data_IF_139492739631
#
_entry.id   IF_139492739631
#
_cell.length_a   1.000
_cell.length_b   1.000
_cell.length_c   1.000
_cell.angle_alpha   90.00
_cell.angle_beta   90.00
_cell.angle_gamma   90.00
#
_symmetry.space_group_name_H-M   'P 1'
#
loop_
_entity.id
_entity.type
_entity.pdbx_description
1 polymer ?
#
# COMPACT_ATOMS: atom_id res chain seq x y z
N UNK A 1 -1.07 -10.97 -16.87
CA UNK A 1 0.22 -11.52 -17.09
C UNK A 1 0.14 -12.04 -15.42
N UNK A 2 0.27 -13.25 -15.10
CA UNK A 2 0.37 -14.03 -13.90
C UNK A 2 1.87 -13.77 -13.16
N UNK A 3 1.03 -12.87 -12.22
CA UNK A 3 2.04 -12.59 -10.63
C UNK A 3 2.51 -13.56 -9.82
N UNK A 4 3.86 -13.62 -10.04
CA UNK A 4 4.60 -14.30 -9.26
C UNK A 4 4.36 -13.96 -7.35
N UNK A 5 4.40 -15.33 -6.56
CA UNK A 5 4.26 -14.64 -5.09
C UNK A 5 4.80 -15.76 -4.25
N UNK A 6 5.16 -15.56 -2.78
CA UNK A 6 5.17 -16.78 -2.39
C UNK A 6 4.60 -16.45 -0.64
N UNK A 7 4.03 -17.34 -0.09
CA UNK A 7 3.64 -17.94 1.18
C UNK A 7 4.43 -18.08 1.73
N UNK A 8 5.00 -17.45 2.68
CA UNK A 8 5.97 -18.44 3.89
C UNK A 8 5.10 -18.65 5.42
N UNK A 9 4.91 -20.16 5.83
CA UNK A 9 4.48 -20.44 6.53
C UNK A 9 4.92 -21.47 7.29
N UNK A 10 5.61 -21.47 8.79
CA UNK A 10 5.57 -20.43 9.45
C UNK A 10 6.62 -19.62 8.29
N UNK A 11 6.40 -17.98 8.70
CA UNK A 11 7.56 -17.03 8.36
C UNK A 11 9.33 -17.10 8.99
N UNK A 12 8.93 -17.01 10.22
CA UNK A 12 9.92 -16.61 11.35
C UNK A 12 9.97 -17.76 12.41
N UNK A 13 11.00 -17.91 13.03
CA UNK A 13 11.14 -18.58 14.40
C UNK A 13 10.26 -17.70 15.23
N UNK A 14 10.00 -18.61 16.64
CA UNK A 14 8.58 -18.38 17.61
C UNK A 14 9.37 -17.11 17.66
N UNK A 15 10.50 -16.73 18.81
CA UNK A 15 10.96 -15.55 18.87
C UNK A 15 11.44 -14.74 18.38
N UNK A 16 11.59 -14.31 16.96
CA UNK A 16 11.97 -13.67 16.27
C UNK A 16 10.10 -13.21 15.55
N UNK A 17 9.07 -13.68 15.91
CA UNK A 17 7.50 -13.77 15.48
C UNK A 17 6.98 -12.77 16.72
N UNK A 18 7.67 -13.19 17.77
CA UNK A 18 7.46 -12.50 19.44
C UNK A 18 8.10 -10.91 19.32
N UNK A 19 9.28 -11.04 18.88
CA UNK A 19 10.06 -9.40 18.66
C UNK A 19 9.40 -8.77 18.06
N UNK A 20 8.61 -9.09 16.57
CA UNK A 20 7.79 -8.16 16.01
C UNK A 20 6.76 -7.52 16.92
N UNK A 21 5.96 -8.61 17.87
CA UNK A 21 4.97 -7.40 18.71
C UNK A 21 5.50 -6.19 19.00
N UNK A 22 6.82 -7.03 20.60
CA UNK A 22 7.72 -6.16 21.21
C UNK A 22 8.27 -4.86 20.56
N UNK A 23 8.13 -4.62 19.16
CA UNK A 23 8.66 -3.65 18.51
C UNK A 23 7.44 -2.65 18.61
N UNK A 24 6.32 -3.50 18.15
CA UNK A 24 5.36 -2.47 18.17
C UNK A 24 4.78 -1.64 19.40
N UNK A 25 4.78 -2.53 20.56
CA UNK A 25 4.20 -1.87 21.64
C UNK A 25 6.10 -1.43 22.44
N UNK A 26 7.18 -1.17 22.12
CA UNK A 26 8.07 -0.30 22.64
C UNK A 26 8.04 0.80 21.41
N UNK A 27 7.45 1.25 20.26
CA UNK A 27 6.96 2.31 19.53
C UNK A 27 6.38 3.12 20.18
N UNK A 28 4.92 2.57 21.03
CA UNK A 28 4.05 3.18 22.12
C UNK A 28 2.91 4.25 21.50
N UNK A 29 3.60 4.66 20.05
CA UNK A 29 1.84 4.89 19.63
C UNK A 29 2.35 5.28 17.88
N UNK A 30 0.79 4.72 17.27
CA UNK A 30 0.89 5.01 15.93
C UNK A 30 -0.24 5.70 15.87
N UNK A 31 0.28 6.87 14.76
CA UNK A 31 -0.77 8.22 14.09
C UNK A 31 -1.67 7.39 13.00
N UNK A 32 -2.77 7.87 13.01
CA UNK A 32 -3.63 7.71 11.24
C UNK A 32 -2.71 7.91 9.97
N UNK A 33 -2.42 7.11 9.25
CA UNK A 33 -1.55 7.28 8.26
C UNK A 33 -2.22 8.58 7.25
N UNK A 34 -1.47 9.34 7.30
CA UNK A 34 -1.15 10.87 6.88
C UNK A 34 -0.95 10.59 5.34
N UNK A 35 -1.43 11.58 3.92
CA UNK A 35 -1.24 11.47 2.70
C UNK A 35 0.31 12.56 2.80
N UNK A 36 1.17 11.66 2.68
CA UNK A 36 2.38 11.86 2.62
C UNK A 36 3.51 13.00 1.39
N UNK A 37 2.57 13.45 0.58
CA UNK A 37 2.52 14.31 -0.83
C UNK A 37 2.11 15.41 -1.35
N UNK A 38 2.48 16.28 -2.15
CA UNK A 38 2.05 17.12 -2.58
C UNK A 38 1.18 17.28 -3.70
N UNK A 39 0.74 17.28 -4.57
CA UNK A 39 -0.20 17.90 -5.44
C UNK A 39 0.10 18.70 -6.43
N UNK A 40 0.89 19.47 -6.22
CA UNK A 40 1.40 20.78 -6.84
C UNK A 40 1.16 20.61 -8.25
N UNK A 41 0.34 21.52 -9.14
CA UNK A 41 0.34 21.46 -10.67
C UNK A 41 -0.40 20.76 -11.09
N UNK A 42 -0.57 19.46 -10.93
CA UNK A 42 -1.68 18.51 -11.36
C UNK A 42 -2.44 18.17 -9.96
N UNK A 43 -4.35 18.29 -9.91
CA UNK A 43 -5.23 17.67 -9.46
C UNK A 43 -4.68 18.09 -8.13
N UNK A 44 -4.49 19.47 -7.77
CA UNK A 44 -4.35 19.72 -6.35
C UNK A 44 -5.61 19.84 -5.40
N UNK A 45 -6.66 19.80 -5.70
CA UNK A 45 -7.98 19.76 -5.10
C UNK A 45 -7.96 17.67 -4.65
N UNK A 46 -7.81 17.36 -5.30
CA UNK A 46 -7.92 15.63 -5.00
C UNK A 46 -6.85 14.98 -3.90
N UNK A 47 -7.30 13.90 -3.49
CA UNK A 47 -6.61 13.37 -2.77
C UNK A 47 -5.52 12.49 -3.30
N UNK A 48 -4.07 12.49 -2.66
CA UNK A 48 -3.11 11.42 -3.17
C UNK A 48 -4.09 10.38 -3.49
N UNK A 49 -4.88 9.52 -3.20
CA UNK A 49 -5.06 8.12 -3.39
C UNK A 49 -6.40 8.16 -3.76
N UNK A 50 -6.85 9.39 -4.94
CA UNK A 50 -8.46 9.16 -5.18
C UNK A 50 -8.99 8.47 -5.52
N UNK A 51 -7.91 7.96 -6.66
CA UNK A 51 -8.44 6.63 -7.63
C UNK A 51 -8.96 5.41 -7.13
N UNK A 52 -8.11 4.76 -5.19
CA UNK A 52 -8.86 3.41 -4.72
C UNK A 52 -10.07 4.39 -4.16
N UNK A 53 -10.11 5.34 -2.81
CA UNK A 53 -10.59 6.03 -2.30
C UNK A 53 -12.20 5.63 -3.29
N UNK A 54 -12.13 6.32 -4.69
CA UNK A 54 -13.51 6.59 -5.12
C UNK A 54 -14.25 5.55 -5.76
N UNK A 55 -13.02 4.43 -5.98
CA UNK A 55 -13.50 3.25 -6.25
C UNK A 55 -14.24 1.74 -5.19
N UNK A 56 -13.55 2.29 -4.09
CA UNK A 56 -14.34 1.70 -2.76
C UNK A 56 -15.56 2.12 -2.26
N UNK A 57 -15.38 3.58 -2.64
CA UNK A 57 -16.72 4.63 -2.18
C UNK A 57 -17.77 3.51 -2.78
N UNK A 58 -17.63 3.94 -4.28
CA UNK A 58 -18.80 3.04 -4.79
C UNK A 58 -19.10 1.85 -5.08
N UNK A 59 -17.75 0.88 -5.15
CA UNK A 59 -17.63 -0.92 -5.53
C UNK A 59 -17.61 -1.50 -3.68
N UNK A 60 -17.24 -0.82 -2.63
CA UNK A 60 -16.60 -1.36 -1.55
C UNK A 60 -15.19 -2.34 -2.16
N UNK A 61 -14.90 -3.23 -1.11
CA UNK A 61 -13.93 -4.11 -1.36
C UNK A 61 -14.32 -5.29 -2.14
N UNK A 62 -15.61 -6.17 -2.23
CA UNK A 62 -16.04 -6.67 -2.79
C UNK A 62 -16.16 -6.76 -4.56
N UNK A 63 -16.19 -5.51 -4.70
CA UNK A 63 -16.95 -5.19 -6.30
C UNK A 63 -18.27 -4.92 -6.94
N UNK A 64 -19.09 -5.20 -5.57
CA UNK A 64 -20.39 -5.56 -5.35
C UNK A 64 -21.46 -4.63 -5.16
N UNK A 65 -20.43 -3.12 -4.71
CA UNK A 65 -21.36 -2.14 -4.38
C UNK A 65 -20.66 -1.81 -2.42
N UNK A 66 -21.33 -0.43 -2.17
CA UNK A 66 -20.57 0.08 -0.68
C UNK A 66 -22.21 0.04 -0.15
N UNK A 67 -22.27 -0.69 1.07
CA UNK A 67 -23.71 -0.66 1.59
C UNK A 67 -23.35 0.76 2.74
N UNK A 68 -22.00 0.81 2.94
CA UNK A 68 -21.99 2.22 4.03
C UNK A 68 -22.31 3.27 3.64
N UNK A 69 -22.70 4.37 4.19
CA UNK A 69 -22.56 5.98 3.83
C UNK A 69 -21.38 6.14 3.28
N UNK A 70 -21.18 7.05 2.92
CA UNK A 70 -20.43 7.92 2.45
C UNK A 70 -18.99 8.30 3.28
N UNK A 71 -19.66 8.85 4.72
CA UNK A 71 -18.60 8.75 5.90
C UNK A 71 -18.32 8.17 6.62
N UNK A 72 -19.03 7.16 6.81
CA UNK A 72 -18.84 5.29 7.20
C UNK A 72 -17.85 4.59 6.51
N UNK A 73 -17.94 4.82 4.69
CA UNK A 73 -16.79 4.05 4.28
C UNK A 73 -15.57 5.11 4.49
N UNK A 74 -15.65 6.37 4.20
CA UNK A 74 -14.10 6.48 4.52
C UNK A 74 -13.62 5.93 5.87
N UNK A 75 -13.87 6.35 6.62
CA UNK A 75 -13.43 6.25 7.91
C UNK A 75 -12.81 4.30 8.35
N UNK A 76 -13.44 3.56 7.48
CA UNK A 76 -13.36 2.31 7.83
C UNK A 76 -11.84 2.61 6.87
N UNK A 77 -11.41 3.31 5.73
CA UNK A 77 -10.32 2.76 5.57
C UNK A 77 -9.08 3.84 5.60
N UNK A 78 -9.15 4.23 6.81
CA UNK A 78 -8.16 5.03 7.80
C UNK A 78 -7.36 3.56 8.83
N UNK A 79 -6.39 4.33 8.80
CA UNK A 79 -5.64 3.08 9.71
C UNK A 79 -4.66 3.21 10.12
N UNK A 80 -3.58 2.86 11.09
CA UNK A 80 -2.45 3.78 11.50
C UNK A 80 -1.11 3.40 10.92
N UNK A 81 -0.45 3.94 10.73
CA UNK A 81 1.20 3.05 10.17
C UNK A 81 1.94 4.27 10.63
N UNK A 82 3.32 4.00 11.16
CA UNK A 82 4.57 3.84 11.68
C UNK A 82 5.59 3.43 10.87
N UNK A 83 6.49 4.06 10.40
CA UNK A 83 7.84 3.69 9.52
C UNK A 83 8.57 3.03 10.75
N UNK A 84 9.11 2.04 10.33
CA UNK A 84 10.42 1.27 11.68
C UNK A 84 11.93 1.02 10.72
N UNK A 85 12.00 1.53 9.58
CA UNK A 85 12.71 1.57 8.70
C UNK A 85 12.67 2.42 7.56
N UNK A 86 13.91 3.21 7.21
CA UNK A 86 13.66 4.11 5.68
C UNK A 86 15.06 4.53 5.29
N UNK A 87 15.34 3.40 3.99
CA UNK A 87 16.88 3.58 3.58
C UNK A 87 17.66 3.20 4.99
N UNK A 88 19.16 3.92 5.03
CA UNK A 88 19.51 3.75 6.26
C UNK A 88 19.24 3.72 7.37
N UNK A 89 18.34 4.49 7.65
CA UNK A 89 17.71 5.23 9.10
C UNK A 89 16.96 4.20 9.96
N UNK A 90 17.05 3.38 10.83
CA UNK A 90 15.93 2.68 11.27
C UNK A 90 15.80 3.25 12.93
N UNK A 91 14.13 3.39 12.88
CA UNK A 91 13.51 4.09 13.76
C UNK A 91 13.19 3.34 14.69
N UNK A 92 13.07 1.89 14.72
CA UNK A 92 13.13 0.92 15.45
C UNK A 92 13.53 0.15 15.84
N UNK A 93 14.08 0.49 16.90
CA UNK A 93 15.12 -0.61 17.67
C UNK A 93 14.85 -2.67 17.32
N UNK A 94 15.71 -2.94 17.05
CA UNK A 94 14.77 -4.58 17.03
C UNK A 94 14.61 -5.26 15.90
N UNK A 95 14.50 -4.22 14.70
CA UNK A 95 13.79 -4.11 13.36
C UNK A 95 15.02 -4.89 12.41
N UNK A 96 16.43 -4.41 12.82
CA UNK A 96 17.44 -4.72 11.67
C UNK A 96 17.25 -5.88 11.08
N UNK A 97 17.26 -7.35 11.68
CA UNK A 97 17.32 -8.80 11.74
C UNK A 97 15.88 -8.39 10.44
N UNK A 98 14.63 -8.35 10.75
CA UNK A 98 13.49 -8.47 9.73
C UNK A 98 14.34 -7.53 8.42
N UNK A 99 14.38 -6.25 8.66
CA UNK A 99 15.05 -5.59 7.63
C UNK A 99 16.21 -6.12 6.53
N UNK A 100 16.61 -7.47 7.14
CA UNK A 100 18.47 -8.06 6.47
C UNK A 100 17.97 -9.47 6.25
N UNK A 101 16.42 -9.86 6.66
CA UNK A 101 16.15 -11.20 7.09
C UNK A 101 16.53 -11.78 5.86
N UNK A 102 17.13 -13.07 5.49
CA UNK A 102 17.38 -13.90 4.41
C UNK A 102 16.52 -14.36 3.85
N UNK A 103 15.89 -14.97 4.28
CA UNK A 103 14.49 -15.25 3.44
C UNK A 103 14.18 -14.45 2.60
N UNK A 104 13.47 -13.40 3.10
CA UNK A 104 13.29 -11.79 2.93
C UNK A 104 13.63 -11.73 1.24
N UNK A 105 14.98 -11.50 1.11
CA UNK A 105 16.16 -11.43 0.25
C UNK A 105 16.06 -12.50 -0.48
N UNK A 106 16.17 -13.93 -0.45
CA UNK A 106 15.94 -14.69 -1.03
C UNK A 106 14.61 -15.00 -1.88
N UNK A 107 13.70 -14.77 -1.37
CA UNK A 107 12.25 -14.95 -1.98
C UNK A 107 12.02 -13.76 -2.74
N UNK A 108 12.12 -12.23 -2.90
CA UNK A 108 12.28 -11.43 -3.12
C UNK A 108 13.24 -11.47 -4.59
N UNK A 109 14.54 -12.18 -4.58
CA UNK A 109 15.19 -12.76 -6.33
C UNK A 109 14.03 -13.93 -6.42
N UNK A 110 13.73 -14.70 -6.40
CA UNK A 110 12.62 -15.76 -7.37
C UNK A 110 11.28 -14.97 -7.46
N UNK A 111 10.82 -14.72 -6.69
CA UNK A 111 9.46 -13.70 -6.92
C UNK A 111 9.81 -12.91 -7.78
N UNK A 112 10.48 -12.08 -8.02
CA UNK A 112 10.84 -10.29 -8.67
C UNK A 112 11.54 -11.04 -9.87
N UNK A 113 12.30 -11.87 -10.06
CA UNK A 113 13.22 -12.87 -10.86
C UNK A 113 14.33 -11.41 -11.31
N UNK A 114 15.08 -11.61 -10.42
CA UNK A 114 16.18 -10.43 -10.05
C UNK A 114 16.98 -10.51 -8.96
N UNK A 115 18.14 -10.55 -9.70
CA UNK A 115 19.32 -10.62 -8.90
C UNK A 115 19.96 -9.74 -7.85
N UNK A 116 19.50 -8.47 -7.62
CA UNK A 116 20.67 -7.44 -6.85
C UNK A 116 18.90 -7.23 -6.01
N UNK A 117 18.83 -7.36 -4.61
CA UNK A 117 17.78 -6.91 -4.17
C UNK A 117 18.25 -6.11 -3.07
N UNK A 118 17.67 -4.66 -2.88
CA UNK A 118 18.42 -3.74 -2.05
C UNK A 118 16.87 -3.85 -0.82
N UNK A 119 16.95 -3.74 0.56
CA UNK A 119 15.93 -3.29 1.44
C UNK A 119 16.10 -2.10 1.14
N UNK A 120 14.74 -1.61 1.40
CA UNK A 120 14.49 0.08 1.39
C UNK A 120 13.39 0.71 2.48
N UNK A 121 12.61 -0.16 2.85
CA UNK A 121 11.20 0.20 3.84
C UNK A 121 10.75 -0.73 4.71
N UNK A 122 10.81 -0.69 5.99
CA UNK A 122 9.93 -1.46 7.06
C UNK A 122 8.96 -0.26 7.42
N UNK A 123 7.53 -1.27 7.31
CA UNK A 123 6.83 -0.30 7.91
C UNK A 123 5.56 -1.03 8.64
N UNK A 124 5.14 -0.22 9.78
CA UNK A 124 3.83 -1.37 10.44
C UNK A 124 2.31 -0.68 9.98
N UNK A 125 1.64 -1.82 9.90
CA UNK A 125 0.27 -0.96 10.20
C UNK A 125 -0.57 -1.79 11.47
N UNK A 126 -1.28 -1.31 12.02
CA UNK A 126 -2.96 -1.44 12.63
C UNK A 126 -4.19 -1.31 11.97
N UNK A 127 -5.14 -2.34 11.92
CA UNK A 127 -6.20 -1.73 11.99
C UNK A 127 -7.24 -2.39 13.17
N UNK A 128 -7.87 -1.48 13.16
CA UNK A 128 -8.72 -1.91 14.46
C UNK A 128 -10.21 -2.54 13.71
N UNK A 129 -11.03 -2.85 14.85
CA UNK A 129 -12.37 -3.62 14.52
C UNK A 129 -12.90 -2.90 13.47
N UNK A 130 -13.73 -3.31 12.85
CA UNK A 130 -15.06 -2.71 11.30
C UNK A 130 -13.45 -1.92 10.39
N UNK A 131 -12.54 -1.52 10.70
CA UNK A 131 -11.53 -0.98 9.73
C UNK A 131 -10.98 -2.22 8.19
N UNK A 132 -10.98 -1.46 7.28
CA UNK A 132 -10.21 -2.64 5.81
C UNK A 132 -9.88 -1.69 4.89
N UNK A 133 -8.95 -2.25 3.78
CA UNK A 133 -8.34 -1.48 3.05
C UNK A 133 -8.91 -1.62 1.54
N UNK A 134 -9.31 -0.13 0.63
CA UNK A 134 -10.02 -0.50 -0.54
C UNK A 134 -8.59 -1.30 -1.75
N UNK A 135 -9.49 -1.75 -1.95
CA UNK A 135 -8.74 -2.40 -3.25
C UNK A 135 -7.82 -1.12 -4.56
N UNK A 136 -6.68 -1.77 -3.87
CA UNK A 136 -5.67 -1.05 -4.67
C UNK A 136 -4.39 -1.59 -5.45
N UNK A 137 -3.50 -0.77 -6.34
CA UNK A 137 -2.25 -1.17 -5.90
C UNK A 137 -1.18 -0.02 -5.35
N UNK A 138 -0.11 -0.45 -5.01
CA UNK A 138 0.84 0.49 -4.27
C UNK A 138 0.94 1.22 -5.10
N UNK A 139 2.15 2.33 -4.31
CA UNK A 139 2.55 3.38 -5.54
C UNK A 139 3.62 2.63 -5.62
N UNK A 140 4.05 2.71 -7.30
CA UNK A 140 5.36 2.61 -7.74
C UNK A 140 6.13 3.56 -7.85
N UNK A 141 7.28 3.64 -8.13
CA UNK A 141 8.25 4.39 -8.01
C UNK A 141 9.08 4.11 -9.72
N UNK A 142 9.31 5.15 -10.09
CA UNK A 142 10.41 5.35 -11.47
C UNK A 142 11.81 6.26 -11.77
N UNK A 143 12.35 6.12 -12.17
CA UNK A 143 13.29 6.77 -12.15
C UNK A 143 13.20 8.78 -12.24
N UNK A 144 13.52 9.20 -11.39
CA UNK A 144 12.92 10.84 -11.46
C UNK A 144 11.63 11.07 -10.72
N UNK A 145 11.04 10.02 -10.51
CA UNK A 145 9.59 9.90 -10.47
C UNK A 145 9.22 9.14 -9.22
N UNK A 146 8.71 9.80 -8.15
CA UNK A 146 8.43 8.69 -6.59
C UNK A 146 7.55 9.73 -6.00
N UNK A 147 6.96 9.15 -4.57
CA UNK A 147 6.08 9.75 -4.23
C UNK A 147 6.33 10.67 -3.27
N UNK A 148 7.26 10.98 -3.31
CA UNK A 148 7.84 12.73 -2.73
C UNK A 148 8.25 13.81 -3.59
N UNK A 149 7.81 13.50 -4.59
CA UNK A 149 7.97 14.14 -6.26
C UNK A 149 6.94 14.66 -7.15
N UNK A 150 6.09 13.70 -7.06
CA UNK A 150 4.70 13.51 -7.86
C UNK A 150 3.55 13.09 -7.22
N UNK A 151 2.39 13.67 -7.07
CA UNK A 151 0.78 12.91 -7.28
C UNK A 151 1.17 10.90 -7.48
N UNK A 152 0.30 10.59 -5.89
CA UNK A 152 0.67 9.04 -6.09
C UNK A 152 -0.27 8.58 -7.22
N UNK A 153 -1.54 9.06 -6.98
CA UNK A 153 -2.33 8.69 -8.82
C UNK A 153 -1.64 8.75 -9.50
N UNK A 154 -0.94 9.61 -10.00
CA UNK A 154 -0.10 10.07 -11.14
C UNK A 154 0.90 8.94 -11.77
N UNK A 155 1.60 8.21 -10.21
CA UNK A 155 2.61 7.01 -10.44
C UNK A 155 1.77 6.10 -10.99
N UNK A 156 0.66 5.65 -10.12
CA UNK A 156 -0.63 4.49 -10.43
C UNK A 156 -0.57 4.28 -11.73
N UNK A 157 -1.25 6.01 -12.39
CA UNK A 157 -1.76 6.24 -13.60
C UNK A 157 -0.62 5.66 -14.65
N UNK A 158 0.74 6.01 -14.79
CA UNK A 158 1.85 5.87 -15.21
C UNK A 158 2.49 4.21 -14.85
N UNK A 159 2.02 3.34 -13.91
CA UNK A 159 2.47 2.18 -14.33
C UNK A 159 1.17 1.28 -15.26
N UNK A 160 0.02 1.54 -14.54
CA UNK A 160 -0.87 1.24 -15.10
C UNK A 160 -1.01 1.56 -16.98
N UNK A 161 -0.45 2.84 -17.28
CA UNK A 161 -0.72 2.98 -18.69
C UNK A 161 0.33 2.23 -19.61
N UNK A 162 1.45 1.65 -18.82
CA UNK A 162 2.53 0.47 -19.29
C UNK A 162 3.63 1.71 -20.03
N UNK A 163 3.10 3.04 -20.56
CA UNK A 163 4.15 3.71 -21.17
C UNK A 163 5.50 4.07 -20.54
N UNK A 164 5.62 3.53 -19.54
CA UNK A 164 6.41 3.86 -18.48
C UNK A 164 7.76 3.08 -17.86
N UNK A 165 7.14 1.57 -18.22
CA UNK A 165 7.83 0.12 -17.74
C UNK A 165 9.46 0.05 -18.06
N UNK A 166 10.22 1.31 -19.07
CA UNK A 166 11.23 1.10 -19.04
C UNK A 166 12.09 2.24 -18.12
N UNK A 167 11.16 2.69 -17.22
CA UNK A 167 11.88 3.96 -16.50
C UNK A 167 11.32 2.95 -14.86
N UNK A 168 10.52 1.62 -15.12
CA UNK A 168 10.12 1.43 -13.41
C UNK A 168 11.18 1.04 -12.72
N UNK A 169 11.33 1.34 -11.28
CA UNK A 169 12.35 0.92 -10.19
C UNK A 169 10.96 0.07 -9.91
N UNK A 170 11.62 -1.73 -10.26
CA UNK A 170 10.69 -2.38 -9.73
C UNK A 170 11.43 -2.49 -8.10
N UNK A 171 10.00 -3.21 -7.05
CA UNK A 171 10.00 -3.29 -5.77
C UNK A 171 9.33 -4.78 -5.61
N UNK A 172 9.86 -5.18 -4.94
CA UNK A 172 9.41 -6.45 -3.99
C UNK A 172 8.72 -6.30 -3.01
N UNK A 173 7.43 -6.61 -2.82
CA UNK A 173 6.78 -6.04 -1.12
C UNK A 173 6.13 -7.95 -0.43
N UNK A 174 6.90 -7.41 0.85
CA UNK A 174 6.81 -9.15 1.56
C UNK A 174 5.51 -8.26 3.02
N UNK A 175 4.26 -8.59 2.76
CA UNK A 175 3.24 -8.46 4.25
C UNK A 175 3.28 -9.72 4.76
N UNK A 176 3.71 -9.45 6.20
CA UNK A 176 3.64 -10.66 7.30
C UNK A 176 2.53 -9.50 8.27
N UNK A 177 2.47 -11.41 9.49
CA UNK A 177 1.29 -10.39 10.16
C UNK A 177 1.88 -11.52 11.94
N UNK A 178 1.70 -10.90 12.15
CA UNK A 178 1.91 -11.39 13.98
C UNK A 178 0.82 -10.93 14.66
N UNK A 179 0.76 -11.43 16.24
CA UNK A 179 -0.55 -11.61 17.16
C UNK A 179 -1.88 -12.71 16.00
N UNK A 180 -3.05 -12.24 17.00
CA UNK A 180 -4.95 -13.19 16.54
C UNK A 180 -4.93 -12.71 15.46
N UNK A 181 -4.84 -11.39 14.45
CA UNK A 181 -5.63 -10.95 13.67
C UNK A 181 -6.87 -11.32 13.32
N UNK A 182 -7.97 -10.71 14.00
CA UNK A 182 -9.36 -11.34 13.91
C UNK A 182 -9.88 -10.80 12.37
N UNK A 183 -9.81 -11.62 11.54
CA UNK A 183 -10.29 -11.12 9.94
C UNK A 183 -9.26 -10.50 9.18
N UNK A 184 -9.11 -9.33 8.35
CA UNK A 184 -8.41 -8.90 8.14
C UNK A 184 -7.12 -9.71 6.82
N UNK A 185 -8.05 -10.47 6.23
CA UNK A 185 -7.58 -11.31 5.29
C UNK A 185 -6.73 -10.25 4.51
N UNK A 186 -5.58 -10.39 3.87
CA UNK A 186 -4.93 -10.05 2.61
C UNK A 186 -5.76 -10.74 0.87
N UNK A 187 -6.37 -9.49 0.22
CA UNK A 187 -7.01 -10.35 -0.94
C UNK A 187 -6.16 -9.38 -2.06
N UNK A 188 -6.08 -10.21 -3.21
CA UNK A 188 -5.41 -10.06 -4.17
C UNK A 188 -5.83 -10.83 -5.58
N UNK A 189 -5.69 -10.27 -6.25
CA UNK A 189 -5.95 -10.43 -7.56
C UNK A 189 -4.59 -10.93 -8.51
N UNK A 190 -3.76 -12.25 -8.57
CA UNK A 190 -2.26 -12.34 -8.94
C UNK A 190 -2.61 -12.92 -10.22
N UNK A 191 -3.71 -13.07 -10.70
CA UNK A 191 -4.23 -12.94 -12.30
C UNK A 191 -4.51 -12.15 -12.86
N UNK A 192 -4.49 -11.18 -12.26
CA UNK A 192 -5.51 -9.48 -12.82
C UNK A 192 -6.72 -9.55 -12.80
N UNK A 193 -6.51 -7.45 -12.87
CA UNK A 193 -7.71 -7.61 -12.32
C UNK A 193 -9.31 -8.23 -12.85
N UNK A 194 -9.16 -8.77 -13.89
CA UNK A 194 -10.55 -9.80 -14.31
C UNK A 194 -10.36 -11.27 -13.94
N UNK A 195 -9.71 -11.36 -13.32
CA UNK A 195 -9.64 -12.53 -12.63
C UNK A 195 -10.09 -12.74 -11.67
N UNK A 196 -10.25 -14.07 -11.13
CA UNK A 196 -11.13 -14.29 -9.54
C UNK A 196 -9.92 -13.97 -8.47
N UNK A 197 -10.38 -13.19 -7.37
CA UNK A 197 -10.39 -13.10 -5.86
C UNK A 197 -9.48 -14.12 -5.25
N UNK A 198 -8.15 -13.85 -5.18
CA UNK A 198 -7.78 -14.75 -4.13
C UNK A 198 -7.17 -13.85 -2.73
N UNK A 199 -7.46 -14.67 -1.30
CA UNK A 199 -7.72 -14.16 -0.02
C UNK A 199 -6.83 -15.25 0.53
N UNK A 200 -5.68 -14.67 1.41
CA UNK A 200 -4.98 -15.30 2.56
C UNK A 200 -5.50 -14.80 3.90
N UNK A 201 -5.59 -15.48 4.71
CA UNK A 201 -5.78 -14.84 6.22
C UNK A 201 -4.37 -14.32 6.73
N UNK A 202 -4.85 -13.41 7.53
CA UNK A 202 -3.80 -12.89 8.10
C UNK A 202 -3.30 -13.51 9.37
N UNK A 203 -2.79 -14.58 9.34
CA UNK A 203 -2.92 -15.61 10.61
C UNK A 203 -1.22 -15.35 11.07
N UNK A 204 -1.16 -15.72 12.40
CA UNK A 204 0.21 -15.34 13.29
C UNK A 204 1.59 -15.70 12.74
N UNK A 205 2.72 -15.15 12.26
CA UNK A 205 3.64 -15.68 11.57
C UNK A 205 3.38 -16.28 10.19
N UNK A 206 2.97 -15.61 8.98
CA UNK A 206 2.54 -15.49 8.12
C UNK A 206 3.39 -14.70 7.41
N UNK A 207 3.52 -14.90 6.12
CA UNK A 207 4.11 -13.74 5.15
C UNK A 207 3.49 -13.91 3.69
N UNK A 208 3.43 -13.33 3.38
CA UNK A 208 3.10 -13.14 1.40
C UNK A 208 4.17 -12.14 0.65
N UNK A 209 5.02 -13.05 -0.08
CA UNK A 209 5.94 -11.75 -0.76
C UNK A 209 5.50 -11.71 -2.06
N UNK A 210 5.22 -10.11 -3.38
CA UNK A 210 4.65 -10.14 -4.31
C UNK A 210 5.19 -8.87 -4.61
N UNK A 211 5.06 -8.55 -5.88
CA UNK A 211 4.84 -7.18 -6.81
C UNK A 211 3.56 -6.54 -6.30
N UNK A 212 3.16 -5.64 -5.33
CA UNK A 212 2.01 -4.73 -4.71
C UNK A 212 2.00 -3.95 -5.68
N UNK A 213 2.76 -3.52 -6.30
CA UNK A 213 2.81 -1.89 -6.95
C UNK A 213 1.95 -2.44 -8.02
N UNK A 214 2.19 -4.21 -8.52
CA UNK A 214 1.46 -4.64 -9.75
C UNK A 214 0.36 -5.04 -9.23
N UNK A 215 -0.18 -5.64 -8.40
CA UNK A 215 -0.84 -6.90 -8.07
C UNK A 215 -2.14 -5.89 -6.92
N UNK A 216 -3.13 -5.70 -7.85
CA UNK A 216 -4.58 -5.44 -7.16
C UNK A 216 -4.66 -6.20 -5.94
N UNK A 217 -4.66 -5.37 -4.83
CA UNK A 217 -4.51 -6.02 -3.40
C UNK A 217 -5.74 -5.31 -2.36
N UNK A 218 -6.10 -5.71 -1.62
CA UNK A 218 -6.36 -4.85 -0.16
C UNK A 218 -6.20 -5.47 0.99
N UNK A 219 -7.26 -5.17 2.24
CA UNK A 219 -7.28 -6.24 3.36
C UNK A 219 -8.79 -5.85 3.40
N UNK A 220 -9.27 -7.55 3.81
CA UNK A 220 -10.83 -7.16 4.21
C UNK A 220 -11.62 -6.89 5.78
N UNK A 221 -12.32 -6.89 5.90
CA UNK A 221 -12.97 -6.38 6.63
C UNK A 221 -12.07 -7.09 8.08
N UNK A 222 -11.74 -6.22 9.28
CA UNK A 222 -11.32 -6.53 10.40
C UNK A 222 -12.74 -7.03 10.82
N UNK A 223 -12.58 -8.18 11.67
CA UNK A 223 -14.02 -8.66 12.87
C UNK A 223 -14.31 -7.43 13.50
N UNK A 224 -15.57 -7.29 13.01
CA UNK A 224 -16.38 -5.79 13.60
C UNK A 224 -16.30 -6.23 15.07
N UNK A 225 -16.19 -5.14 16.03
CA UNK A 225 -16.53 -5.57 17.80
C UNK A 225 -17.10 -4.31 18.07
N UNK A 226 -18.47 -4.45 18.97
CA UNK A 226 -19.11 -3.56 18.81
C UNK A 226 -19.90 -2.16 17.82
N UNK A 227 -19.75 -0.95 18.26
CA UNK A 227 -20.11 0.23 17.53
C UNK A 227 -18.36 0.42 16.91
N UNK A 228 -18.68 0.88 15.31
CA UNK A 228 -17.12 1.37 14.99
C UNK A 228 -17.38 2.69 15.25
N UNK A 229 -15.99 3.00 15.94
CA UNK A 229 -15.34 4.66 15.98
C UNK A 229 -14.97 5.08 14.88
N UNK A 230 -14.95 6.49 14.93
CA UNK A 230 -14.51 6.91 13.87
C UNK A 230 -13.00 7.40 14.22
N UNK A 231 -12.37 7.57 12.84
CA UNK A 231 -10.75 7.32 12.95
C UNK A 231 -10.47 8.34 11.95
N UNK A 232 -10.23 9.53 13.12
CA UNK A 232 -10.09 10.86 11.96
C UNK A 232 -8.77 11.34 11.76
N UNK A 233 -8.58 12.22 10.85
CA UNK A 233 -6.98 12.14 10.68
C UNK A 233 -6.49 12.84 12.41
N UNK A 234 -5.41 12.59 12.71
CA UNK A 234 -4.92 12.90 14.38
C UNK A 234 -5.37 11.35 15.22
N UNK A 235 -5.90 11.15 15.45
CA UNK A 235 -6.36 9.96 15.62
C UNK A 235 -5.11 9.21 16.36
N UNK A 236 -5.17 8.39 17.17
CA UNK A 236 -3.85 7.61 18.04
C UNK A 236 -4.31 6.50 18.22
N UNK A 237 -3.36 5.53 18.05
CA UNK A 237 -3.87 4.16 19.00
C UNK A 237 -2.27 3.72 19.81
N UNK A 238 -2.05 3.72 21.17
CA UNK A 238 -1.46 3.49 21.98
C UNK A 238 -1.40 2.53 22.91
N UNK A 239 -0.06 2.22 23.10
CA UNK A 239 0.22 1.03 23.83
C UNK A 239 -0.10 1.08 25.63
N UNK A 240 -0.74 0.84 26.24
CA UNK A 240 -0.78 1.57 27.65
C UNK A 240 -0.26 0.48 28.40
N UNK A 241 0.28 -0.35 28.05
CA UNK A 241 0.95 -1.67 28.18
C UNK A 241 0.28 -3.13 28.81
N UNK A 242 0.69 -4.48 28.61
CA UNK A 242 0.51 -5.33 28.84
C UNK A 242 -0.20 -6.24 27.50
N UNK A 243 -1.57 -5.98 27.38
CA UNK A 243 -2.22 -6.33 26.01
C UNK A 243 -3.24 -4.97 25.92
N UNK A 244 -3.23 -3.98 26.25
CA UNK A 244 -3.86 -2.76 26.53
C UNK A 244 -3.43 -2.07 25.09
N UNK A 245 -4.76 -1.56 24.52
CA UNK A 245 -4.29 -0.34 23.13
C UNK A 245 -5.68 0.56 23.65
N UNK A 246 -5.35 1.76 23.47
CA UNK A 246 -6.32 2.88 23.51
C UNK A 246 -6.49 3.39 22.22
N UNK A 247 -7.70 3.80 21.67
CA UNK A 247 -7.63 4.43 20.74
C UNK A 247 -8.43 5.97 21.24
N UNK A 248 -7.57 6.93 20.58
CA UNK A 248 -7.77 8.45 21.23
C UNK A 248 -7.99 9.14 20.03
N UNK A 249 -9.51 9.97 20.01
CA UNK A 249 -10.11 10.83 18.67
C UNK A 249 -8.86 11.96 18.73
N UNK A 250 -9.19 12.64 17.54
CA UNK A 250 -7.81 13.76 16.95
C UNK A 250 -7.99 15.14 18.40
N UNK A 251 -9.13 15.18 19.07
CA UNK A 251 -9.17 15.80 20.18
C UNK A 251 -8.48 15.33 21.84
N UNK A 252 -8.13 13.54 21.12
CA UNK A 252 -7.31 13.39 22.65
C UNK A 252 -8.58 12.73 23.78
N UNK A 253 -9.53 12.16 23.04
CA UNK A 253 -10.76 11.74 23.71
C UNK A 253 -10.28 10.30 23.86
N UNK A 254 -10.37 9.58 24.44
CA UNK A 254 -10.81 7.79 24.35
C UNK A 254 -11.72 7.53 23.23
N UNK A 255 -11.88 7.07 22.81
CA UNK A 255 -13.07 6.69 21.97
C UNK A 255 -13.56 4.89 21.84
N UNK A 256 -12.42 4.24 22.16
CA UNK A 256 -12.23 2.82 22.31
C UNK A 256 -10.57 2.12 23.10
N UNK A 257 -11.18 1.02 23.63
CA UNK A 257 -10.15 0.13 24.07
C UNK A 257 -9.86 -1.23 23.30
N UNK A 258 -8.75 -1.62 23.16
CA UNK A 258 -8.61 -3.06 22.04
C UNK A 258 -7.58 -3.80 23.36
N UNK A 259 -7.58 -5.00 22.69
CA UNK A 259 -6.09 -5.90 23.20
C UNK A 259 -5.44 -6.12 21.52
N UNK A 260 -3.89 -7.21 21.85
CA UNK A 260 -4.14 -7.77 20.39
C UNK A 260 -4.49 -8.81 19.80
N UNK A 261 -5.71 -9.54 20.25
CA UNK A 261 -6.57 -9.96 20.27
C UNK A 261 -7.96 -9.77 19.30
N UNK A 262 -7.91 -8.10 19.07
CA UNK A 262 -9.42 -7.16 18.66
C UNK A 262 -8.51 -6.65 17.00
N UNK A 263 -7.13 -6.60 16.80
CA UNK A 263 -6.19 -5.62 16.50
C UNK A 263 -5.33 -6.69 15.10
N UNK A 264 -5.79 -6.05 14.20
CA UNK A 264 -4.85 -6.55 12.71
C UNK A 264 -3.96 -6.33 12.50
N UNK A 265 -2.37 -6.59 12.57
CA UNK A 265 -1.36 -5.83 12.99
C UNK A 265 -0.58 -6.97 11.72
N UNK A 266 0.06 -6.09 10.93
CA UNK A 266 1.54 -6.29 10.06
C UNK A 266 2.52 -5.24 9.91
N UNK A 267 3.65 -6.15 9.66
CA UNK A 267 4.35 -5.42 8.84
C UNK A 267 4.97 -6.14 7.67
N UNK A 268 4.90 -4.74 6.59
CA UNK A 268 5.08 -4.63 5.34
C UNK A 268 7.29 -3.96 5.29
N UNK A 269 7.75 -5.00 4.42
CA UNK A 269 9.06 -5.17 4.05
C UNK A 269 9.25 -4.56 2.33
N UNK A 270 9.74 -3.78 2.01
CA UNK A 270 10.11 -3.27 0.30
C UNK A 270 11.33 -3.05 0.26
N UNK A 271 11.71 -3.80 -0.92
CA UNK A 271 13.16 -3.92 -1.94
C UNK A 271 12.78 -2.97 -2.88
N UNK A 272 13.98 -2.88 -3.39
CA UNK A 272 14.48 -2.13 -4.82
C UNK A 272 15.42 -3.87 -5.65
N UNK A 273 14.47 -3.76 -6.88
CA UNK A 273 14.98 -5.51 -7.21
C UNK A 273 15.44 -5.24 -8.82
N UNK A 274 16.92 -5.59 -8.72
CA UNK A 274 17.44 -4.87 -10.18
C UNK A 274 18.36 -6.04 -10.94
N UNK A 275 17.76 -6.23 -11.94
CA UNK A 275 18.72 -7.64 -12.57
C UNK A 275 20.30 -7.70 -12.73
N UNK A 276 20.62 -6.39 -12.47
CA UNK A 276 22.08 -6.39 -12.47
C UNK A 276 22.91 -5.05 -12.49
N UNK A 277 23.86 -4.92 -12.39
CA UNK A 277 24.49 -3.53 -11.51
C UNK A 277 24.41 -2.41 -12.81
N UNK A 278 24.17 -2.31 -13.65
CA UNK A 278 24.05 -2.00 -15.03
C UNK A 278 22.49 -1.00 -14.86
N UNK A 279 21.63 -2.31 -14.61
CA UNK A 279 19.98 -1.11 -14.28
C UNK A 279 20.13 -0.80 -12.66
N UNK A 280 20.86 -1.60 -12.16
CA UNK A 280 20.95 -0.49 -10.38
C UNK A 280 21.85 0.90 -10.50
N UNK A 281 22.86 1.00 -11.46
CA UNK A 281 23.40 2.49 -12.02
C UNK A 281 22.77 3.45 -12.46
N UNK A 282 22.30 2.77 -13.77
CA UNK A 282 20.90 4.04 -14.06
C UNK A 282 20.23 4.69 -13.19
N UNK A 283 19.43 3.62 -12.13
CA UNK A 283 18.64 4.43 -11.18
C UNK A 283 19.79 5.42 -10.36
N UNK A 284 20.90 4.90 -10.18
CA UNK A 284 21.48 5.77 -8.91
C UNK A 284 22.68 6.64 -9.66
N UNK A 285 22.47 6.53 -10.90
CA UNK A 285 23.55 7.68 -11.63
C UNK A 285 22.44 8.97 -12.01
N UNK A 286 20.89 8.77 -11.72
CA UNK A 286 20.04 9.58 -12.06
C UNK A 286 20.09 10.31 -13.59
N UNK A 287 20.64 9.86 -14.58
CA UNK A 287 21.22 10.47 -15.91
C UNK A 287 20.26 10.37 -16.89
N UNK A 288 18.71 9.51 -16.51
CA UNK A 288 17.68 9.53 -17.09
C UNK A 288 16.43 9.34 -16.44
N UNK A 289 16.99 10.45 -15.74
CA UNK A 289 15.28 10.62 -15.04
C UNK A 289 13.99 11.57 -15.46
N UNK A 290 12.98 10.99 -15.49
CA UNK A 290 11.72 11.52 -16.06
C UNK A 290 11.62 12.84 -14.97
N UNK A 291 10.63 13.66 -15.36
CA UNK A 291 10.86 15.05 -15.19
C UNK A 291 8.64 15.23 -15.83
N UNK A 292 8.27 15.91 -14.90
CA UNK A 292 6.54 16.00 -14.64
C UNK A 292 6.22 16.16 -16.38
N UNK A 293 6.98 17.44 -16.77
CA UNK A 293 6.82 17.69 -17.98
C UNK A 293 6.68 16.73 -19.21
N UNK A 294 7.74 16.13 -19.15
CA UNK A 294 7.90 14.76 -20.31
C UNK A 294 6.45 13.28 -19.72
N UNK A 295 6.46 13.46 -18.61
CA UNK A 295 5.50 12.46 -18.16
C UNK A 295 3.96 12.73 -18.53
N UNK A 296 3.81 14.13 -18.95
CA UNK A 296 2.39 14.37 -18.93
C UNK A 296 2.43 14.68 -20.48
N UNK A 297 3.33 14.97 -20.75
CA UNK A 297 3.50 15.00 -22.57
C UNK A 297 2.98 13.81 -23.25
N UNK A 298 3.79 12.46 -22.56
CA UNK A 298 3.64 11.37 -22.95
C UNK A 298 2.19 10.79 -22.67
N UNK A 299 1.78 10.85 -21.67
CA UNK A 299 0.16 10.47 -21.47
C UNK A 299 -0.84 11.32 -22.66
N UNK A 300 -0.72 13.24 -22.32
CA UNK A 300 -1.56 13.31 -23.76
C UNK A 300 -1.23 13.22 -25.11
N UNK A 301 -0.55 12.74 -25.14
CA UNK A 301 -0.07 11.92 -26.66
C UNK A 301 -0.89 10.84 -26.92
N UNK A 302 -0.93 9.88 -25.88
CA UNK A 302 -1.72 8.88 -25.65
C UNK A 302 -3.17 9.17 -25.19
N UNK A 303 -3.50 9.68 -24.97
CA UNK A 303 -4.76 9.74 -25.20
C UNK A 303 -5.29 10.95 -26.44
N UNK A 304 -4.72 11.42 -26.83
CA UNK A 304 -4.94 11.74 -28.16
C UNK A 304 -4.71 10.59 -29.13
N UNK A 305 -4.02 9.78 -29.15
CA UNK A 305 -3.56 8.73 -30.15
C UNK A 305 -5.15 7.62 -30.20
N UNK A 306 -5.32 7.49 -29.02
CA UNK A 306 -7.02 6.45 -28.40
C UNK A 306 -8.11 7.44 -29.00
N UNK A 307 -8.10 9.33 -29.07
CA UNK A 307 -9.10 9.37 -29.41
C UNK A 307 -10.16 9.50 -27.98
N UNK A 308 -9.01 9.80 -27.30
CA UNK A 308 -10.13 9.76 -25.59
C UNK A 308 -10.16 11.43 -25.19
N UNK A 309 -9.13 11.87 -25.55
CA UNK A 309 -8.66 13.86 -25.54
C UNK A 309 -9.03 14.06 -26.79
N UNK A 310 -9.85 14.85 -27.46
CA UNK A 310 -9.75 15.46 -28.10
C UNK A 310 -10.09 17.25 -28.07
N UNK A 311 -9.34 17.93 -28.78
CA UNK A 311 -9.32 19.90 -28.52
C UNK A 311 -8.16 19.85 -27.59
N UNK A 312 -8.69 20.81 -26.91
CA UNK A 312 -7.92 21.26 -25.65
C UNK A 312 -7.79 20.47 -24.65
N UNK A 313 -6.73 20.56 -23.75
CA UNK A 313 -6.80 19.99 -22.56
C UNK A 313 -8.01 20.42 -21.06
N UNK A 314 -8.07 19.52 -20.54
CA UNK A 314 -8.96 19.95 -19.74
C UNK A 314 -7.95 20.70 -18.21
N UNK A 315 -8.96 21.70 -17.43
CA UNK A 315 -8.01 22.21 -16.51
C UNK A 315 -7.37 20.65 -15.49
N UNK A 316 -6.37 21.14 -14.61
CA UNK A 316 -5.64 20.19 -13.75
C UNK A 316 -6.77 19.33 -13.12
N UNK A 317 -7.66 19.56 -12.46
CA UNK A 317 -8.50 18.48 -12.02
C UNK A 317 -9.53 17.12 -12.53
N UNK A 318 -10.10 18.60 -13.68
CA UNK A 318 -10.56 17.20 -14.85
C UNK A 318 -9.86 16.50 -15.53
N UNK A 319 -8.28 17.24 -16.03
CA UNK A 319 -7.48 15.90 -16.43
C UNK A 319 -6.99 14.86 -16.03
N UNK A 320 -6.66 15.15 -14.26
CA UNK A 320 -5.96 14.25 -13.37
C UNK A 320 -7.48 12.80 -13.42
N UNK A 321 -8.52 13.73 -13.19
CA UNK A 321 -9.54 12.63 -13.47
C UNK A 321 -9.40 11.58 -14.70
N UNK A 322 -9.89 12.54 -15.94
CA UNK A 322 -9.76 11.57 -17.32
C UNK A 322 -8.27 10.49 -17.55
N UNK A 323 -7.26 10.93 -16.77
CA UNK A 323 -6.27 9.86 -16.65
C UNK A 323 -6.23 8.86 -15.72
N UNK A 324 -7.16 9.02 -14.91
CA UNK A 324 -6.95 7.97 -13.68
C UNK A 324 -8.23 7.31 -14.05
N UNK A 325 -9.43 7.61 -15.02
CA UNK A 325 -10.73 6.84 -15.39
C UNK A 325 -9.93 5.98 -16.54
N UNK A 326 -9.01 6.79 -17.78
CA UNK A 326 -8.62 5.63 -18.35
C UNK A 326 -7.34 4.89 -18.45
N UNK A 327 -6.81 4.84 -17.57
CA UNK A 327 -5.61 4.12 -17.65
C UNK A 327 -5.84 2.99 -15.83
N UNK A 328 -6.21 3.26 -15.13
CA UNK A 328 -6.77 2.34 -14.25
C UNK A 328 -7.93 1.92 -13.74
N UNK A 329 -7.62 0.22 -14.31
CA UNK A 329 -8.76 -0.59 -14.38
C UNK A 329 -8.99 -1.52 -13.14
N UNK A 330 -9.47 -0.71 -12.29
CA UNK A 330 -10.19 -1.90 -10.93
C UNK A 330 -10.53 -3.23 -11.36
N UNK A 331 -10.48 -4.43 -10.16
CA UNK A 331 -11.19 -5.63 -10.20
C UNK A 331 -13.34 -4.90 -10.46
N UNK A 332 -13.39 -5.87 -10.92
CA UNK A 332 -14.86 -5.78 -11.21
C UNK A 332 -15.63 -6.92 -11.16
N UNK A 333 -16.66 -7.33 -9.57
CA UNK A 333 -17.66 -7.88 -9.88
C UNK A 333 -17.64 -8.55 -11.12
N UNK A 334 -16.83 -10.01 -11.51
CA UNK A 334 -17.40 -10.57 -12.50
C UNK A 334 -19.43 -10.69 -12.22
N UNK A 335 -20.38 -10.98 -13.27
CA UNK A 335 -21.44 -11.12 -13.14
C UNK A 335 -21.58 -12.17 -12.52
N UNK A 336 -22.41 -13.24 -11.98
CA UNK A 336 -22.20 -14.42 -11.42
C UNK A 336 -23.13 -14.93 -12.39
#
# INVERSE_FOLDING_TARGET
>A
MQARYKAMQPFMTPEEADQMLRIAEARRVFRTYADEALNEGIGEDLPQRFDAAFNYIQHGIDGHGNSDDVTTASQRTNYFRETYAYADDIEAPGIESFFSHPDLLSVAREVMDRSIVVPAIVYANILTPGQELAIHTDVPEFRGADRKKMPQWLLVTMLHSGLFNDYRVPIATCVSWFGANPGGAFTYYPLGPTAARESMAATHNTALLIDTDSVFHGVERVTPKGLFPAVDKGATLSFEGEDHWSLASAQGDEVARYSWTDLRYSISWKAYCFRNDAERAKWADRSDDLTLDFILKTLDKDLRARGVLTGERPEPTAFARLLVNEYIRFPAATAA
#
